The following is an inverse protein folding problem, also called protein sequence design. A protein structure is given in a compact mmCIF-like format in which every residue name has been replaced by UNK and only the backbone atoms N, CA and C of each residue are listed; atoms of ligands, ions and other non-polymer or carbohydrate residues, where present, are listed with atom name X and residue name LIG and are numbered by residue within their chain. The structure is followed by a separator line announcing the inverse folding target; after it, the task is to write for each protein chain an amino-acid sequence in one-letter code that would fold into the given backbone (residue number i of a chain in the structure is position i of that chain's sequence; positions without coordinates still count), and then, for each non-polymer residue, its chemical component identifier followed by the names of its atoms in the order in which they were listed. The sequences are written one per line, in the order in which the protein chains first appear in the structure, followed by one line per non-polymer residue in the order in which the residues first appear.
data_IF_253222264891
#
_entry.id   IF_253222264891
#
_cell.length_a   1.000
_cell.length_b   1.000
_cell.length_c   1.000
_cell.angle_alpha   90.00
_cell.angle_beta   90.00
_cell.angle_gamma   90.00
#
_symmetry.space_group_name_H-M   'P 1'
#
loop_
_entity.id
_entity.type
_entity.pdbx_description
1 polymer ?
#
# COMPACT_ATOMS: atom_id res chain seq x y z
N UNK A 1 -4.43 -1.35 12.14
CA UNK A 1 -4.55 -1.60 14.06
C UNK A 1 -4.63 -0.38 14.23
N UNK A 2 -4.01 0.77 14.52
CA UNK A 2 -4.41 2.09 15.40
C UNK A 2 -3.71 3.42 14.72
N UNK A 3 -3.16 2.87 13.81
CA UNK A 3 -2.15 3.67 12.77
C UNK A 3 -3.15 3.53 11.27
N UNK A 4 -2.90 4.87 10.25
CA UNK A 4 -3.30 4.35 9.03
C UNK A 4 -3.32 3.02 7.78
N UNK A 5 -3.77 3.28 7.20
CA UNK A 5 -4.12 1.86 6.46
C UNK A 5 -3.31 2.49 4.92
N UNK A 6 -2.13 1.61 4.67
CA UNK A 6 -1.53 2.06 3.23
C UNK A 6 -2.71 1.10 2.35
N UNK A 7 -3.49 1.54 1.35
CA UNK A 7 -4.44 0.63 0.57
C UNK A 7 -4.49 0.44 -0.81
N UNK A 8 -4.31 -0.55 -1.83
CA UNK A 8 -4.46 -0.51 -3.02
C UNK A 8 -5.83 -0.15 -3.46
N UNK A 9 -7.04 -0.63 -2.73
CA UNK A 9 -8.25 -0.14 -2.81
C UNK A 9 -9.25 0.87 -1.63
N UNK A 10 -9.58 2.21 -2.23
CA UNK A 10 -9.80 2.81 -1.43
C UNK A 10 -11.06 2.78 -0.64
N UNK A 11 -12.41 1.61 -1.25
CA UNK A 11 -13.06 1.46 -0.51
C UNK A 11 -13.17 0.50 0.35
N UNK A 12 -12.22 -0.23 1.41
CA UNK A 12 -11.83 -0.74 2.82
C UNK A 12 -11.74 0.16 3.22
N UNK A 13 -10.76 1.78 3.40
CA UNK A 13 -10.66 2.64 3.67
C UNK A 13 -11.78 3.83 4.85
N UNK A 14 -12.38 4.12 3.39
CA UNK A 14 -13.56 4.61 3.42
C UNK A 14 -14.46 3.63 4.47
N UNK A 15 -14.88 2.23 4.31
CA UNK A 15 -15.89 1.92 5.15
C UNK A 15 -15.38 1.33 6.62
N UNK A 16 -13.83 1.36 7.06
CA UNK A 16 -13.24 1.53 8.56
C UNK A 16 -12.97 3.25 8.88
N UNK A 17 -13.62 3.87 8.63
CA UNK A 17 -13.32 5.70 8.68
C UNK A 17 -11.96 5.78 9.01
N UNK A 18 -11.01 5.19 8.10
CA UNK A 18 -9.62 5.50 7.91
C UNK A 18 -8.86 6.19 6.57
N UNK A 19 -8.14 7.73 7.41
CA UNK A 19 -7.49 7.92 5.95
C UNK A 19 -7.62 7.27 5.16
N UNK A 20 -7.68 8.11 3.52
CA UNK A 20 -7.33 7.13 2.53
C UNK A 20 -6.26 7.49 2.03
N UNK A 21 -5.26 7.01 1.89
CA UNK A 21 -4.01 7.02 1.56
C UNK A 21 -3.94 6.15 -0.37
N UNK A 22 -3.80 7.30 -1.42
CA UNK A 22 -3.61 6.40 -2.57
C UNK A 22 -4.38 5.88 -3.60
N UNK A 23 -4.83 6.24 -4.78
CA UNK A 23 -4.73 5.52 -6.30
C UNK A 23 -3.88 4.71 -7.15
N UNK A 24 -3.33 4.03 -6.57
CA UNK A 24 -2.13 3.52 -6.81
C UNK A 24 -1.86 3.41 -8.67
N UNK A 25 -2.82 3.15 -9.35
CA UNK A 25 -2.51 3.02 -10.65
C UNK A 25 -1.96 4.12 -11.49
N UNK A 26 -2.94 5.21 -10.66
CA UNK A 26 -2.23 6.96 -11.01
C UNK A 26 -0.67 7.64 -10.57
N UNK A 27 -0.42 7.06 -9.55
CA UNK A 27 0.54 7.25 -8.93
C UNK A 27 2.14 6.49 -9.59
N UNK A 28 1.77 5.08 -10.37
CA UNK A 28 2.57 4.18 -10.97
C UNK A 28 2.41 4.88 -12.62
N UNK A 29 1.50 5.81 -13.15
CA UNK A 29 1.61 6.67 -13.60
C UNK A 29 2.11 7.46 -13.73
N UNK A 30 2.13 8.18 -13.10
CA UNK A 30 3.46 9.31 -12.33
C UNK A 30 4.43 9.18 -12.47
N UNK A 31 5.05 8.22 -11.95
CA UNK A 31 6.18 7.65 -11.97
C UNK A 31 7.00 7.18 -13.41
N UNK A 32 6.32 7.12 -14.03
CA UNK A 32 6.52 6.28 -15.32
C UNK A 32 6.82 7.90 -15.93
N UNK A 33 6.33 8.98 -15.87
CA UNK A 33 6.60 9.76 -16.76
C UNK A 33 7.78 11.07 -15.64
N UNK A 34 8.01 10.47 -14.63
CA UNK A 34 8.92 11.21 -13.85
C UNK A 34 8.45 12.24 -12.99
N UNK A 35 6.86 12.19 -13.05
CA UNK A 35 6.01 13.50 -12.24
C UNK A 35 5.88 13.32 -11.13
N UNK A 36 6.48 12.07 -10.28
CA UNK A 36 6.29 12.55 -8.76
C UNK A 36 7.67 11.67 -7.96
N UNK A 37 7.67 12.43 -6.83
CA UNK A 37 8.64 12.40 -5.85
C UNK A 37 8.33 11.40 -4.72
N UNK A 38 8.78 10.30 -4.51
CA UNK A 38 8.48 9.35 -4.20
C UNK A 38 9.28 8.79 -2.74
N UNK A 39 9.83 10.29 -2.35
CA UNK A 39 10.95 10.02 -1.10
C UNK A 39 10.84 9.98 0.09
N UNK A 40 9.28 10.79 -0.02
CA UNK A 40 8.60 10.79 1.30
C UNK A 40 8.03 9.22 1.86
N UNK A 41 7.49 8.94 0.78
CA UNK A 41 6.41 6.99 0.96
C UNK A 41 7.42 6.54 1.36
N UNK A 42 9.00 6.71 0.76
CA UNK A 42 10.11 5.73 1.02
C UNK A 42 10.42 5.68 2.27
N UNK A 43 10.83 7.10 2.83
CA UNK A 43 11.19 7.16 3.75
C UNK A 43 9.39 6.18 5.12
N UNK A 44 8.47 6.74 4.89
CA UNK A 44 7.26 6.11 5.77
C UNK A 44 7.64 4.60 5.74
N UNK A 45 7.52 4.27 4.66
CA UNK A 45 7.56 2.19 4.20
C UNK A 45 8.51 1.98 4.85
N UNK A 46 9.69 2.35 4.86
CA UNK A 46 11.24 2.47 5.90
C UNK A 46 11.52 2.85 7.12
N UNK A 47 10.52 3.36 7.99
CA UNK A 47 10.52 3.24 9.27
C UNK A 47 9.14 3.14 9.55
N UNK A 48 8.42 2.42 8.88
CA UNK A 48 7.10 1.22 8.81
C UNK A 48 6.17 1.82 9.31
N UNK A 49 5.76 3.42 9.52
CA UNK A 49 4.83 4.60 9.82
C UNK A 49 3.51 3.93 9.84
N UNK A 50 3.38 3.05 8.67
CA UNK A 50 2.15 1.86 8.61
C UNK A 50 1.80 0.67 9.24
N UNK A 51 0.68 0.48 10.33
CA UNK A 51 0.87 -0.95 10.98
C UNK A 51 -0.52 -1.46 9.77
N UNK A 52 -0.50 -2.11 8.60
CA UNK A 52 -1.33 -2.33 7.50
C UNK A 52 -0.86 -2.17 6.40
N UNK A 53 -0.58 -2.87 5.40
CA UNK A 53 -0.28 -3.12 3.79
C UNK A 53 -1.36 -3.82 3.62
N UNK A 54 -2.75 -3.01 2.54
CA UNK A 54 -3.67 -3.88 1.72
C UNK A 54 -2.91 -3.82 0.34
N UNK A 55 -2.26 -4.98 -0.30
CA UNK A 55 -2.14 -5.23 -2.09
C UNK A 55 -3.30 -6.08 -2.18
N UNK A 56 -3.71 -5.88 -3.55
CA UNK A 56 -4.21 -6.93 -4.33
C UNK A 56 -3.43 -6.90 -5.92
N UNK A 57 -3.20 -6.29 -6.53
CA UNK A 57 -2.97 -6.24 -7.93
C UNK A 57 -1.48 -6.15 -8.03
N UNK A 58 -1.11 -5.14 -7.19
CA UNK A 58 0.52 -4.58 -6.77
C UNK A 58 1.14 -3.58 -7.87
N UNK A 59 -0.31 -2.53 -8.20
CA UNK A 59 0.06 -1.30 -9.24
C UNK A 59 0.63 -0.27 -8.54
N UNK A 60 1.90 -0.44 -7.86
CA UNK A 60 2.43 0.92 -7.01
C UNK A 60 4.18 0.52 -7.61
N UNK A 61 4.42 1.77 -8.20
CA UNK A 61 5.73 2.09 -8.31
C UNK A 61 6.72 0.95 -7.66
N UNK A 62 7.74 0.35 -8.93
CA UNK A 62 8.58 -0.65 -8.30
C UNK A 62 9.54 -0.30 -7.24
N UNK A 63 9.89 1.02 -6.52
CA UNK A 63 10.68 1.03 -5.50
C UNK A 63 9.61 1.17 -4.66
N UNK A 64 8.35 1.21 -4.46
CA UNK A 64 7.58 1.18 -3.57
C UNK A 64 7.34 -0.30 -3.32
N UNK A 65 6.85 -0.92 -4.02
CA UNK A 65 6.88 -2.55 -3.61
C UNK A 65 8.04 -3.06 -2.97
N UNK A 66 9.35 -2.79 -3.63
CA UNK A 66 10.81 -3.52 -2.87
C UNK A 66 10.67 -3.05 -1.64
N UNK A 67 10.04 -1.50 -1.16
CA UNK A 67 10.10 -1.33 -0.11
C UNK A 67 9.21 -1.92 0.52
N UNK A 68 8.35 -2.08 0.03
CA UNK A 68 7.02 -2.77 1.04
C UNK A 68 7.79 -4.09 0.99
N UNK A 69 8.11 -5.01 0.37
CA UNK A 69 8.90 -6.38 0.51
C UNK A 69 9.72 -6.57 1.36
N UNK A 70 10.67 -5.68 1.82
CA UNK A 70 11.69 -5.56 2.89
C UNK A 70 11.17 -5.42 3.98
N UNK A 71 10.37 -4.28 4.56
CA UNK A 71 9.95 -4.22 5.52
C UNK A 71 8.59 -4.39 6.17
N UNK A 72 7.93 -5.27 5.02
CA UNK A 72 6.94 -6.00 5.56
C UNK A 72 6.38 -7.39 5.71
N UNK A 73 5.55 -8.24 6.11
CA UNK A 73 5.42 -9.28 5.94
C UNK A 73 3.55 -9.82 5.72
N UNK A 74 3.50 -10.43 4.93
CA UNK A 74 2.18 -11.16 4.39
C UNK A 74 1.42 -12.08 5.99
N UNK A 75 0.83 -11.44 6.58
CA UNK A 75 -0.10 -12.01 7.94
C UNK A 75 -1.25 -12.80 7.40
N UNK A 76 -2.26 -12.71 6.21
CA UNK A 76 -3.08 -12.88 5.94
C UNK A 76 -3.55 -12.70 4.52
N UNK A 77 -4.24 -13.48 4.25
CA UNK A 77 -4.95 -13.58 2.48
C UNK A 77 -6.64 -13.85 2.92
N UNK A 78 -6.82 -13.14 2.18
CA UNK A 78 -8.49 -12.46 1.87
C UNK A 78 -9.00 -12.63 0.85
N UNK A 79 -9.85 -13.31 0.56
CA UNK A 79 -10.66 -13.43 -0.78
C UNK A 79 -12.15 -12.91 -0.64
N UNK A 80 -11.93 -11.88 -1.55
CA UNK A 80 -13.52 -11.36 -1.74
C UNK A 80 -14.11 -10.72 -3.01
N UNK A 81 -15.09 -10.94 -3.62
CA UNK A 81 -15.66 -10.54 -5.19
C UNK A 81 -14.66 -11.21 -6.51
N UNK A 82 -14.19 -12.58 -5.83
CA UNK A 82 -13.25 -12.99 -7.23
C UNK A 82 -11.75 -12.42 -6.88
N UNK A 83 -11.59 -11.41 -5.78
CA UNK A 83 -9.83 -11.10 -5.78
C UNK A 83 -9.38 -11.52 -4.34
N UNK A 84 -7.81 -11.93 -4.57
CA UNK A 84 -7.29 -12.28 -3.57
C UNK A 84 -6.11 -11.05 -3.09
N UNK A 85 -6.63 -10.88 -1.94
CA UNK A 85 -6.02 -9.46 -1.22
C UNK A 85 -4.88 -10.04 -0.19
N UNK A 86 -3.77 -9.29 -0.09
CA UNK A 86 -2.75 -9.61 0.92
C UNK A 86 -2.40 -8.55 1.93
N UNK A 87 -2.74 -9.02 3.38
CA UNK A 87 -2.79 -8.45 4.04
C UNK A 87 -1.35 -8.15 4.73
N UNK A 88 -0.71 -7.38 4.75
CA UNK A 88 0.89 -6.89 5.73
C UNK A 88 0.87 -6.19 6.51
N UNK A 89 1.86 -6.48 7.43
CA UNK A 89 2.14 -5.89 8.62
C UNK A 89 3.77 -5.66 8.71
N UNK A 90 3.94 -5.19 9.70
CA UNK A 90 5.62 -4.77 9.81
C UNK A 90 6.00 -6.06 10.29
N UNK A 91 7.19 -6.32 9.70
CA UNK A 91 8.44 -7.15 10.22
C UNK A 91 9.22 -6.81 11.51
#
# INVERSE_FOLDING_TARGET
GQTPAFSEEAGFNLYTGRDVVTNPTQLLNLYNNNQVDLTEMLAMLNTQAFDTIVLRAQFYPPPILDAIGQNYQTTDLVQMNGFVYCIMRPK
#
